data_IF_089533227784
#
_entry.id   IF_089533227784
#
_cell.length_a   1.000
_cell.length_b   1.000
_cell.length_c   1.000
_cell.angle_alpha   90.00
_cell.angle_beta   90.00
_cell.angle_gamma   90.00
#
_symmetry.space_group_name_H-M   'P 1'
#
loop_
_entity.id
_entity.type
_entity.pdbx_description
1 polymer ?
#
# COMPACT_ATOMS: atom_id res chain seq x y z
N UNK A 1 18.25 38.84 -25.48
CA UNK A 1 17.10 38.51 -24.64
C UNK A 1 18.32 37.43 -23.23
N UNK A 2 18.41 37.71 -22.39
CA UNK A 2 19.16 36.80 -21.34
C UNK A 2 18.30 35.02 -21.58
N UNK A 3 18.59 34.25 -21.91
CA UNK A 3 17.66 32.55 -21.73
C UNK A 3 17.83 32.31 -20.16
N UNK A 4 16.36 32.60 -20.10
CA UNK A 4 16.42 32.22 -18.57
C UNK A 4 16.62 30.57 -18.26
N UNK A 5 17.89 30.24 -17.36
CA UNK A 5 18.22 29.14 -16.52
C UNK A 5 16.83 28.43 -15.96
N UNK A 6 15.98 26.82 -15.95
CA UNK A 6 15.15 26.60 -15.93
C UNK A 6 15.00 25.12 -15.17
N UNK A 7 16.07 24.59 -15.57
CA UNK A 7 16.53 23.07 -15.68
C UNK A 7 16.82 23.18 -13.64
N UNK A 8 16.40 21.45 -12.99
CA UNK A 8 16.99 21.51 -12.32
C UNK A 8 18.23 20.19 -12.49
N UNK A 9 19.38 20.22 -12.31
CA UNK A 9 20.67 19.40 -12.88
C UNK A 9 20.67 18.18 -11.69
N UNK A 10 20.11 17.69 -11.71
CA UNK A 10 20.50 16.13 -10.76
C UNK A 10 21.65 14.82 -10.74
N UNK A 11 23.02 15.06 -9.82
CA UNK A 11 23.76 14.71 -9.69
C UNK A 11 23.77 13.32 -8.86
N UNK A 12 24.35 11.93 -9.27
CA UNK A 12 24.14 10.85 -8.10
C UNK A 12 25.03 10.15 -8.80
N UNK A 13 25.36 9.21 -7.59
CA UNK A 13 26.23 7.87 -8.06
C UNK A 13 25.58 6.69 -8.81
N UNK A 14 25.92 6.12 -9.64
CA UNK A 14 25.29 5.52 -10.72
C UNK A 14 25.88 4.30 -10.55
N UNK A 15 25.18 2.91 -9.93
CA UNK A 15 24.08 2.64 -10.26
C UNK A 15 23.01 2.80 -8.78
N UNK A 16 23.83 2.68 -7.73
CA UNK A 16 23.67 2.89 -6.59
C UNK A 16 22.54 3.88 -6.45
N UNK A 17 22.15 5.07 -6.43
CA UNK A 17 21.49 6.01 -6.67
C UNK A 17 20.47 6.74 -6.89
N UNK A 18 20.49 5.42 -8.32
CA UNK A 18 19.27 5.28 -9.16
C UNK A 18 17.90 5.23 -8.68
N UNK A 19 17.89 4.76 -7.89
CA UNK A 19 15.78 4.62 -7.81
C UNK A 19 15.71 5.90 -6.75
N UNK A 20 16.63 6.60 -5.90
CA UNK A 20 16.05 7.81 -4.97
C UNK A 20 15.80 8.95 -5.95
N UNK A 21 17.07 8.90 -7.29
CA UNK A 21 17.31 9.83 -7.83
C UNK A 21 16.27 10.03 -9.32
N UNK A 22 15.92 9.23 -9.79
CA UNK A 22 14.33 8.82 -10.61
C UNK A 22 13.20 8.72 -9.56
N UNK A 23 13.08 8.67 -8.55
CA UNK A 23 11.87 8.88 -7.74
C UNK A 23 11.94 10.73 -7.82
N UNK A 24 12.77 11.15 -7.08
CA UNK A 24 13.25 12.74 -6.64
C UNK A 24 12.79 13.31 -8.58
N UNK A 25 13.13 12.76 -9.04
CA UNK A 25 13.45 13.67 -10.50
C UNK A 25 11.35 13.33 -11.21
N UNK A 26 11.22 12.60 -10.78
CA UNK A 26 9.48 12.33 -11.11
C UNK A 26 8.59 13.47 -10.35
N UNK A 27 8.80 13.44 -8.88
CA UNK A 27 8.39 14.49 -7.77
C UNK A 27 8.54 15.87 -8.46
N UNK A 28 9.83 16.39 -8.54
CA UNK A 28 9.87 17.98 -9.17
C UNK A 28 9.12 18.05 -10.37
N UNK A 29 9.22 17.08 -11.17
CA UNK A 29 8.42 17.24 -12.63
C UNK A 29 7.15 17.00 -12.38
N UNK A 30 6.39 16.42 -11.29
CA UNK A 30 5.29 16.50 -10.97
C UNK A 30 4.95 17.86 -10.45
N UNK A 31 5.68 18.60 -9.57
CA UNK A 31 5.33 19.96 -9.09
C UNK A 31 5.32 21.24 -10.30
N UNK A 32 5.57 20.54 -11.63
CA UNK A 32 5.66 21.57 -12.42
C UNK A 32 7.56 22.12 -13.14
N UNK A 33 8.29 21.49 -12.35
CA UNK A 33 10.12 22.03 -12.93
C UNK A 33 10.64 21.35 -13.62
N UNK A 34 11.45 21.93 -14.73
CA UNK A 34 12.34 20.96 -15.46
C UNK A 34 13.29 20.15 -15.04
N UNK A 35 13.63 19.01 -15.21
CA UNK A 35 14.65 18.09 -14.61
C UNK A 35 15.74 17.98 -15.64
N UNK A 36 16.91 17.54 -15.19
CA UNK A 36 17.92 16.74 -16.10
C UNK A 36 18.87 15.70 -14.89
N UNK A 37 18.66 14.93 -15.51
CA UNK A 37 19.87 13.87 -15.22
C UNK A 37 20.27 12.45 -16.39
N UNK A 38 21.52 12.22 -16.00
CA UNK A 38 22.19 11.38 -16.66
C UNK A 38 21.23 10.11 -17.42
N UNK A 39 20.49 9.65 -16.14
CA UNK A 39 19.67 8.15 -16.71
C UNK A 39 18.91 8.57 -17.56
N UNK A 40 18.59 9.76 -18.22
CA UNK A 40 17.15 10.06 -18.98
C UNK A 40 17.56 10.60 -20.09
N UNK A 41 18.72 11.18 -19.98
CA UNK A 41 19.20 11.82 -21.09
C UNK A 41 20.40 11.45 -22.10
N UNK A 42 20.88 10.42 -21.74
CA UNK A 42 21.85 9.97 -22.45
C UNK A 42 22.03 8.57 -22.86
N UNK A 43 21.39 8.56 -24.85
CA UNK A 43 20.99 7.29 -25.04
C UNK A 43 22.03 6.31 -25.89
N UNK A 44 23.21 6.18 -25.32
CA UNK A 44 24.40 5.64 -25.40
C UNK A 44 25.14 5.06 -26.69
N UNK A 45 26.12 5.59 -26.58
CA UNK A 45 27.25 5.55 -28.29
C UNK A 45 27.62 7.40 -28.34
N UNK A 46 27.25 8.30 -26.97
CA UNK A 46 27.88 9.39 -27.38
C UNK A 46 29.22 9.31 -27.13
N UNK A 47 30.08 10.15 -28.03
CA UNK A 47 31.90 10.19 -27.88
C UNK A 47 32.42 11.06 -26.63
N UNK A 48 31.31 12.44 -26.23
CA UNK A 48 32.04 13.01 -25.43
C UNK A 48 30.90 13.69 -24.58
N UNK A 49 29.93 12.96 -23.46
CA UNK A 49 28.95 12.91 -22.78
C UNK A 49 29.64 14.14 -21.37
N UNK A 50 30.94 13.87 -21.20
CA UNK A 50 31.38 15.41 -20.09
C UNK A 50 30.93 16.36 -20.98
N UNK A 51 30.89 17.09 -22.27
CA UNK A 51 30.91 18.91 -22.55
C UNK A 51 29.56 18.80 -22.77
N UNK A 52 28.58 17.69 -22.80
CA UNK A 52 27.24 18.06 -22.48
C UNK A 52 26.21 18.18 -21.45
N UNK A 53 26.94 17.51 -20.23
CA UNK A 53 26.71 17.66 -18.93
C UNK A 53 27.34 18.97 -18.37
N UNK A 54 28.67 19.78 -18.79
CA UNK A 54 29.04 20.80 -18.44
C UNK A 54 28.95 21.91 -19.08
N UNK A 55 27.68 21.61 -20.33
CA UNK A 55 26.63 22.64 -20.87
C UNK A 55 25.90 22.96 -20.30
N UNK A 56 25.03 21.76 -20.18
CA UNK A 56 23.70 22.19 -19.16
C UNK A 56 23.97 22.74 -17.70
N UNK A 57 24.98 22.10 -16.88
CA UNK A 57 25.29 22.82 -15.97
C UNK A 57 25.53 24.57 -16.20
N UNK A 58 25.99 24.61 -17.00
CA UNK A 58 26.62 26.12 -17.38
C UNK A 58 25.35 27.56 -18.16
N UNK A 59 24.79 26.36 -18.90
CA UNK A 59 24.16 27.19 -19.61
C UNK A 59 22.48 27.18 -19.09
N UNK A 60 21.92 25.85 -18.84
CA UNK A 60 20.39 25.62 -18.61
C UNK A 60 20.00 25.76 -16.66
N UNK A 61 21.12 24.93 -15.81
CA UNK A 61 20.68 24.70 -14.71
C UNK A 61 20.65 26.02 -13.84
N UNK A 62 19.70 25.67 -13.62
CA UNK A 62 19.27 27.24 -12.40
C UNK A 62 19.49 26.38 -11.01
N UNK A 63 19.54 25.21 -10.46
CA UNK A 63 20.24 24.85 -9.53
C UNK A 63 20.87 23.08 -9.91
N UNK A 64 21.99 22.89 -8.82
CA UNK A 64 22.30 22.29 -9.00
C UNK A 64 22.49 20.92 -7.58
N UNK A 65 21.43 20.29 -8.31
CA UNK A 65 21.29 18.77 -6.43
C UNK A 65 21.82 17.59 -6.62
N UNK A 66 22.90 17.65 -5.73
CA UNK A 66 23.88 16.79 -5.41
C UNK A 66 23.07 15.93 -4.48
N UNK A 67 23.01 14.50 -5.28
CA UNK A 67 22.09 13.38 -4.68
C UNK A 67 23.79 12.42 -3.55
N UNK A 68 23.61 12.74 -2.27
CA UNK A 68 24.90 12.03 -1.53
C UNK A 68 24.50 10.86 -0.79
N UNK A 69 25.68 10.07 -0.80
CA UNK A 69 25.38 8.58 -0.05
C UNK A 69 26.38 8.36 0.46
N UNK A 70 26.42 6.96 0.93
CA UNK A 70 28.21 6.37 0.93
C UNK A 70 28.90 6.19 -0.42
N UNK A 71 28.00 6.05 -1.20
CA UNK A 71 28.69 5.62 -2.65
C UNK A 71 28.94 6.80 -3.55
N UNK A 72 28.76 8.01 -3.37
CA UNK A 72 28.68 9.51 -4.14
C UNK A 72 30.14 9.53 -4.71
N UNK A 73 30.94 9.80 -3.50
CA UNK A 73 32.52 10.31 -3.70
C UNK A 73 33.11 9.28 -4.26
N UNK A 74 32.88 7.86 -4.57
CA UNK A 74 33.35 7.01 -4.72
C UNK A 74 33.16 6.94 -6.45
N UNK A 75 32.68 7.64 -7.07
CA UNK A 75 32.54 7.78 -8.57
C UNK A 75 33.02 9.16 -8.79
N UNK A 76 34.59 8.82 -9.66
CA UNK A 76 35.24 10.12 -10.60
C UNK A 76 34.06 10.97 -10.64
N UNK A 77 32.94 10.52 -12.01
CA UNK A 77 32.28 11.57 -12.34
C UNK A 77 31.73 12.35 -11.49
N UNK A 78 30.64 12.03 -10.73
CA UNK A 78 30.58 12.91 -9.10
C UNK A 78 30.96 13.85 -8.85
N UNK A 79 32.34 13.67 -8.66
CA UNK A 79 33.86 14.56 -8.38
C UNK A 79 33.48 15.60 -9.10
N UNK A 80 33.67 15.49 -10.41
CA UNK A 80 33.94 15.93 -11.33
C UNK A 80 32.69 17.01 -11.62
N UNK A 81 31.67 16.84 -11.67
CA UNK A 81 30.63 17.15 -11.71
C UNK A 81 30.64 18.04 -11.30
N UNK A 82 30.73 17.93 -9.17
CA UNK A 82 30.31 18.52 -8.28
C UNK A 82 31.59 19.95 -8.04
N UNK A 83 32.76 19.60 -8.75
CA UNK A 83 33.95 20.48 -8.82
C UNK A 83 33.51 21.48 -9.71
N UNK A 84 33.39 21.11 -11.08
CA UNK A 84 32.67 21.96 -11.75
C UNK A 84 31.46 22.54 -11.45
N UNK A 85 30.53 22.68 -10.71
CA UNK A 85 29.27 22.97 -10.36
C UNK A 85 30.14 24.39 -9.37
N UNK A 86 30.89 23.54 -8.94
CA UNK A 86 31.33 24.61 -7.38
C UNK A 86 31.98 25.93 -8.40
N UNK A 87 33.23 25.82 -9.34
CA UNK A 87 33.71 26.40 -9.84
C UNK A 87 32.68 27.42 -10.17
N UNK A 88 31.64 26.63 -11.56
CA UNK A 88 30.80 27.82 -11.68
C UNK A 88 30.08 28.56 -11.00
N UNK A 89 29.20 28.10 -9.61
CA UNK A 89 29.01 29.01 -9.09
C UNK A 89 30.12 30.37 -8.99
N UNK A 90 31.23 29.87 -7.93
CA UNK A 90 31.88 30.96 -7.69
C UNK A 90 32.65 31.68 -8.57
N UNK A 91 32.86 30.99 -10.13
CA UNK A 91 32.90 32.18 -11.08
C UNK A 91 31.90 33.34 -11.71
N UNK A 92 30.93 32.97 -11.52
CA UNK A 92 29.58 33.61 -11.83
C UNK A 92 28.87 34.27 -10.57
N UNK A 93 29.64 33.82 -9.33
CA UNK A 93 29.01 34.91 -8.08
C UNK A 93 27.60 34.23 -7.94
N UNK A 94 27.42 33.04 -8.45
CA UNK A 94 25.86 32.38 -8.30
C UNK A 94 26.08 31.82 -6.65
N UNK A 95 25.05 32.42 -6.03
CA UNK A 95 24.46 32.51 -4.40
C UNK A 95 23.47 31.26 -4.48
N UNK A 96 23.49 30.11 -3.53
CA UNK A 96 22.78 28.90 -3.24
C UNK A 96 22.74 28.59 -4.20
N UNK A 97 23.30 27.78 -5.41
CA UNK A 97 22.99 27.62 -6.41
C UNK A 97 23.42 25.60 -6.37
N UNK A 98 24.23 24.95 -5.50
CA UNK A 98 24.00 23.95 -5.27
C UNK A 98 23.42 23.00 -3.63
N UNK A 99 22.35 22.23 -3.94
CA UNK A 99 21.68 21.87 -2.90
C UNK A 99 21.97 20.62 -2.53
N UNK A 100 22.62 19.86 -1.78
CA UNK A 100 23.07 19.03 -1.61
C UNK A 100 22.07 18.15 -0.63
N UNK A 101 21.99 17.36 -1.21
CA UNK A 101 20.76 16.27 -0.95
C UNK A 101 21.05 14.74 -0.17
N UNK A 102 20.95 15.06 1.08
CA UNK A 102 21.08 13.71 1.72
C UNK A 102 20.16 12.31 1.89
N UNK A 103 20.41 11.39 1.60
CA UNK A 103 19.82 10.07 1.41
C UNK A 103 20.09 8.84 2.20
N UNK A 104 21.22 9.09 2.92
CA UNK A 104 21.83 7.86 4.05
C UNK A 104 22.42 8.46 4.97
N UNK A 105 22.76 7.60 6.06
CA UNK A 105 23.48 7.63 7.27
C UNK A 105 24.87 8.31 6.68
N UNK A 106 25.06 9.68 6.59
CA UNK A 106 26.69 9.93 5.97
C UNK A 106 27.05 11.48 6.76
N UNK A 107 28.15 11.70 6.99
CA UNK A 107 28.48 12.24 7.25
C UNK A 107 28.87 13.73 6.52
N UNK A 108 28.06 15.01 7.41
CA UNK A 108 27.89 16.24 6.30
C UNK A 108 29.02 17.21 5.98
N UNK A 109 30.32 16.11 6.21
CA UNK A 109 31.89 16.33 5.57
C UNK A 109 32.73 15.59 5.03
N UNK A 110 31.65 14.75 4.49
CA UNK A 110 32.24 13.60 3.61
C UNK A 110 33.03 14.29 2.20
N UNK A 111 33.10 15.26 2.21
CA UNK A 111 34.09 15.56 1.19
C UNK A 111 33.92 16.89 1.38
N UNK A 112 35.21 17.39 1.30
CA UNK A 112 35.59 18.96 1.27
C UNK A 112 34.92 20.40 1.02
N UNK A 113 34.61 21.10 1.55
CA UNK A 113 33.49 21.90 1.51
C UNK A 113 32.08 21.53 1.06
N UNK A 114 31.55 20.59 1.45
CA UNK A 114 30.14 19.81 1.59
C UNK A 114 29.42 20.49 2.73
N UNK A 115 30.40 20.55 3.79
CA UNK A 115 30.35 20.50 5.38
C UNK A 115 29.48 22.63 5.07
N UNK A 116 30.02 23.36 4.14
CA UNK A 116 29.82 24.76 4.03
C UNK A 116 28.68 24.93 3.34
N UNK A 117 27.37 23.81 3.06
CA UNK A 117 25.99 24.02 2.20
C UNK A 117 25.30 23.36 3.41
N UNK A 118 23.91 24.01 3.08
CA UNK A 118 22.92 23.67 4.11
C UNK A 118 22.31 22.32 3.52
N UNK A 119 21.86 21.39 4.23
CA UNK A 119 21.68 20.06 3.57
C UNK A 119 20.15 19.80 3.50
N UNK A 120 19.79 19.06 2.27
CA UNK A 120 18.23 18.66 2.59
C UNK A 120 18.21 17.10 2.79
N UNK A 121 17.87 16.90 3.78
CA UNK A 121 17.56 15.84 4.95
C UNK A 121 16.53 14.44 4.08
N UNK A 122 16.49 13.84 3.31
CA UNK A 122 16.03 12.89 2.99
C UNK A 122 16.04 11.73 3.63
N UNK A 123 17.25 11.10 4.69
CA UNK A 123 17.00 9.84 5.72
C UNK A 123 16.55 10.30 6.88
N UNK A 124 15.51 9.61 7.79
CA UNK A 124 14.98 8.07 7.47
C UNK A 124 13.45 8.40 5.74
N UNK A 125 13.42 9.58 5.70
CA UNK A 125 12.32 10.14 5.47
C UNK A 125 12.03 10.72 4.29
N UNK A 126 11.92 10.21 2.99
CA UNK A 126 11.80 10.71 2.13
C UNK A 126 10.44 12.44 1.43
N UNK A 127 9.23 11.73 2.01
CA UNK A 127 8.53 12.36 2.15
C UNK A 127 8.82 14.20 2.22
N UNK A 128 9.57 14.05 3.85
CA UNK A 128 9.60 14.78 4.34
C UNK A 128 10.70 15.73 4.20
N UNK A 129 12.12 15.28 3.07
CA UNK A 129 12.98 16.12 2.51
C UNK A 129 12.22 16.72 1.45
N UNK A 130 11.68 16.28 0.69
CA UNK A 130 10.90 16.70 -0.58
C UNK A 130 10.11 18.18 -0.19
N UNK A 131 9.13 18.15 0.77
CA UNK A 131 8.61 18.78 0.98
C UNK A 131 9.23 20.28 2.15
N UNK A 132 10.27 20.19 2.74
CA UNK A 132 11.43 21.20 2.64
C UNK A 132 12.13 21.39 1.33
N UNK A 133 12.53 20.92 0.06
CA UNK A 133 13.33 20.71 -1.13
C UNK A 133 12.04 21.83 -2.02
N UNK A 134 11.47 21.20 -1.98
CA UNK A 134 10.23 22.22 -2.93
C UNK A 134 9.37 23.60 -2.12
N UNK A 135 9.61 23.45 -0.57
CA UNK A 135 9.31 24.98 0.16
C UNK A 135 10.55 25.89 -0.29
N UNK A 136 12.32 25.25 -0.46
CA UNK A 136 13.00 26.31 -0.53
C UNK A 136 12.95 26.67 -2.49
N UNK A 137 12.47 25.56 -3.49
CA UNK A 137 12.83 25.66 -4.90
C UNK A 137 11.38 26.79 -5.08
N UNK A 138 10.32 26.94 -4.69
CA UNK A 138 9.18 27.77 -4.74
C UNK A 138 10.09 28.97 -3.66
N UNK A 139 10.56 29.35 -2.72
CA UNK A 139 10.87 30.15 -2.67
C UNK A 139 11.87 31.23 -3.36
N UNK A 140 12.59 30.40 -4.28
CA UNK A 140 14.05 30.77 -5.01
C UNK A 140 13.56 31.25 -6.40
N UNK A 141 11.91 31.32 -6.58
CA UNK A 141 11.44 31.80 -6.98
C UNK A 141 11.29 31.02 -8.74
N UNK A 142 11.85 29.60 -8.73
CA UNK A 142 12.60 29.02 -10.06
C UNK A 142 11.10 28.68 -10.80
N UNK A 143 11.31 28.95 -12.27
CA UNK A 143 10.20 29.07 -13.16
C UNK A 143 9.87 27.42 -13.59
N UNK A 144 8.52 27.31 -13.63
CA UNK A 144 7.90 26.07 -13.83
C UNK A 144 7.56 25.79 -15.35
N UNK A 145 7.96 24.66 -15.82
CA UNK A 145 7.34 24.76 -17.13
C UNK A 145 6.16 24.87 -17.94
N UNK A 146 6.15 25.75 -18.63
CA UNK A 146 4.39 26.22 -19.16
C UNK A 146 4.25 24.60 -20.26
N UNK A 147 4.80 23.55 -20.35
CA UNK A 147 4.47 22.83 -21.18
C UNK A 147 3.74 21.85 -20.41
N UNK A 148 2.64 21.24 -20.91
CA UNK A 148 1.35 20.66 -20.33
C UNK A 148 1.83 19.39 -19.19
N UNK A 149 1.68 19.48 -18.20
CA UNK A 149 2.47 18.71 -17.22
C UNK A 149 2.11 17.04 -17.68
N UNK A 150 0.85 16.96 -18.12
CA UNK A 150 0.49 15.43 -18.73
C UNK A 150 1.50 14.94 -19.82
N UNK A 151 1.97 16.16 -20.51
CA UNK A 151 3.07 15.95 -21.71
C UNK A 151 4.12 15.51 -21.48
N UNK A 152 4.74 16.38 -20.17
CA UNK A 152 6.41 15.40 -19.33
C UNK A 152 6.29 14.09 -18.90
N UNK A 153 4.77 13.97 -18.38
CA UNK A 153 4.75 12.46 -17.59
C UNK A 153 4.29 11.70 -18.47
N UNK A 154 4.09 11.99 -19.97
CA UNK A 154 3.18 10.78 -20.74
C UNK A 154 4.76 10.50 -21.19
N UNK A 155 5.63 11.81 -21.57
CA UNK A 155 6.80 11.09 -22.62
C UNK A 155 8.07 10.54 -21.02
N UNK A 156 8.01 10.89 -19.98
CA UNK A 156 8.76 10.09 -18.98
C UNK A 156 8.75 8.69 -18.42
N UNK A 157 6.70 8.72 -18.80
CA UNK A 157 5.86 7.43 -18.66
C UNK A 157 6.66 6.63 -19.37
N UNK A 158 6.00 6.79 -20.54
CA UNK A 158 6.40 6.53 -22.09
C UNK A 158 8.13 5.65 -22.24
N UNK A 159 9.06 6.59 -21.98
CA UNK A 159 10.05 6.46 -22.01
C UNK A 159 10.63 5.29 -20.90
N UNK A 160 10.05 5.37 -20.15
CA UNK A 160 10.59 4.42 -18.94
C UNK A 160 9.41 3.17 -18.62
N UNK A 161 8.74 3.10 -18.51
CA UNK A 161 7.33 2.08 -18.64
C UNK A 161 7.01 1.25 -19.55
N UNK A 162 6.46 2.20 -20.85
CA UNK A 162 5.92 1.84 -22.18
C UNK A 162 7.19 1.26 -23.76
N UNK A 163 8.59 0.80 -22.61
CA UNK A 163 9.29 0.01 -23.75
C UNK A 163 8.83 -1.42 -23.77
N UNK A 164 7.56 -2.06 -23.64
CA UNK A 164 6.82 -3.30 -23.64
C UNK A 164 5.33 -2.99 -23.69
N UNK A 165 4.81 -2.27 -22.76
CA UNK A 165 3.50 -2.44 -22.01
C UNK A 165 2.72 -1.15 -22.66
N UNK A 166 2.67 -0.53 -23.46
CA UNK A 166 1.59 0.50 -24.01
C UNK A 166 0.27 1.07 -23.37
N UNK A 167 -0.06 2.50 -23.08
CA UNK A 167 -1.63 2.57 -22.64
C UNK A 167 -2.28 2.11 -24.35
N UNK A 168 -3.54 1.58 -24.01
CA UNK A 168 -4.18 1.90 -25.02
C UNK A 168 -5.81 2.41 -25.04
N UNK A 169 -6.27 2.90 -25.61
CA UNK A 169 -7.83 3.96 -25.59
C UNK A 169 -8.82 2.32 -25.15
N UNK A 170 -8.69 1.54 -24.78
CA UNK A 170 -9.77 0.40 -24.54
C UNK A 170 -11.21 0.81 -23.04
N UNK A 171 -11.99 0.62 -23.11
CA UNK A 171 -12.36 0.66 -21.86
C UNK A 171 -12.61 -0.86 -20.88
N UNK A 172 -11.59 -0.59 -19.69
CA UNK A 172 -11.86 -1.44 -19.06
C UNK A 172 -12.61 -1.16 -17.50
N UNK A 173 -12.99 -2.24 -17.12
CA UNK A 173 -13.28 -2.30 -15.58
C UNK A 173 -12.04 -2.82 -14.76
N UNK A 174 -11.89 -2.10 -13.90
CA UNK A 174 -11.01 -2.32 -12.40
C UNK A 174 -11.77 -2.74 -11.49
N UNK A 175 -10.79 -3.59 -10.78
CA UNK A 175 -11.38 -3.93 -9.58
C UNK A 175 -10.73 -2.77 -8.34
N UNK A 176 -11.34 -2.64 -6.97
CA UNK A 176 -11.13 -1.83 -6.13
C UNK A 176 -10.45 -3.01 -5.10
N UNK A 177 -10.08 -2.76 -4.13
CA UNK A 177 -9.78 -3.41 -2.65
C UNK A 177 -10.71 -3.20 -1.57
N UNK A 178 -12.15 -2.45 -2.46
CA UNK A 178 -13.14 -1.96 -1.66
C UNK A 178 -14.79 -3.37 -1.60
N UNK A 179 -14.09 -3.76 -0.27
CA UNK A 179 -15.59 -4.65 -0.29
C UNK A 179 -16.85 -4.22 0.43
N UNK A 180 -17.41 -4.16 -0.09
CA UNK A 180 -18.50 -3.26 -0.31
C UNK A 180 -19.49 -3.94 0.19
N UNK A 181 -20.42 -3.26 2.00
CA UNK A 181 -21.46 -2.94 2.60
C UNK A 181 -23.03 -2.79 1.67
N UNK A 182 -23.60 -3.39 1.25
CA UNK A 182 -24.61 -3.32 0.65
C UNK A 182 -25.84 -2.77 1.11
N UNK A 183 -26.27 -3.37 2.33
CA UNK A 183 -27.44 -3.40 3.63
C UNK A 183 -26.57 -3.48 4.58
N UNK A 184 -27.04 -2.59 5.49
CA UNK A 184 -26.69 -2.15 6.75
C UNK A 184 -28.12 -2.72 8.09
N UNK A 185 -28.21 -2.65 8.95
CA UNK A 185 -29.15 -2.13 9.99
C UNK A 185 -30.00 -1.21 10.03
N UNK A 186 -31.02 -1.13 10.45
CA UNK A 186 -31.22 0.67 11.12
C UNK A 186 -30.85 1.44 12.03
N UNK A 187 -30.27 0.69 13.15
CA UNK A 187 -29.61 0.94 14.43
C UNK A 187 -28.71 0.03 15.10
N UNK A 188 -28.12 0.72 16.06
CA UNK A 188 -27.06 -0.44 16.59
C UNK A 188 -27.72 -0.17 17.72
N UNK A 189 -27.25 -0.93 18.74
CA UNK A 189 -28.01 -0.86 19.89
C UNK A 189 -26.59 -0.69 21.29
N UNK A 190 -26.60 0.45 22.21
CA UNK A 190 -25.95 0.35 23.25
C UNK A 190 -26.43 0.13 24.54
N UNK A 191 -25.67 -0.96 25.11
CA UNK A 191 -26.16 -1.54 26.65
C UNK A 191 -25.54 -0.90 27.32
N UNK A 192 -25.86 -0.41 28.83
CA UNK A 192 -25.02 0.52 30.02
C UNK A 192 -25.34 -0.67 30.69
N UNK A 193 -24.20 -1.32 31.17
CA UNK A 193 -24.89 -2.26 32.50
C UNK A 193 -24.35 -1.27 33.77
N UNK A 194 -24.64 -1.65 35.13
CA UNK A 194 -23.99 -1.35 36.26
C UNK A 194 -22.61 -1.41 36.68
N UNK A 195 -22.01 -2.10 35.74
CA UNK A 195 -20.73 -2.00 36.19
C UNK A 195 -19.56 -3.33 35.09
N UNK A 196 -18.74 -2.92 35.25
CA UNK A 196 -17.88 -3.50 33.94
C UNK A 196 -17.79 -5.49 33.39
N UNK A 197 -18.00 -5.93 35.24
CA UNK A 197 -18.79 -7.28 34.95
C UNK A 197 -19.40 -7.81 34.40
N UNK A 198 -20.55 -6.92 34.68
CA UNK A 198 -21.83 -7.36 34.20
C UNK A 198 -21.95 -7.35 32.53
N UNK A 199 -21.02 -6.69 31.91
CA UNK A 199 -20.63 -6.43 30.75
C UNK A 199 -20.27 -7.37 29.85
N UNK A 200 -19.06 -7.53 31.04
CA UNK A 200 -17.96 -9.28 30.40
C UNK A 200 -19.26 -10.36 30.59
N UNK A 201 -19.48 -10.21 31.23
CA UNK A 201 -19.96 -11.62 31.64
C UNK A 201 -21.48 -11.79 30.23
N UNK A 202 -21.86 -10.66 29.71
CA UNK A 202 -22.71 -10.29 28.35
C UNK A 202 -21.89 -11.00 27.48
N UNK A 203 -20.75 -10.41 27.31
CA UNK A 203 -19.54 -10.40 26.00
C UNK A 203 -19.31 -11.90 26.16
N UNK A 204 -18.70 -12.50 27.16
CA UNK A 204 -18.75 -14.06 27.33
C UNK A 204 -19.41 -15.32 27.10
N UNK A 205 -20.85 -14.42 26.38
CA UNK A 205 -21.86 -15.88 26.14
C UNK A 205 -21.75 -15.52 24.52
N UNK A 206 -21.30 -17.10 24.74
CA UNK A 206 -21.06 -17.80 22.93
C UNK A 206 -22.61 -17.38 22.12
N UNK A 207 -22.34 -16.32 21.38
CA UNK A 207 -23.94 -16.12 20.18
C UNK A 207 -22.95 -15.77 18.62
N UNK A 208 -23.70 -16.20 18.14
CA UNK A 208 -23.38 -16.62 16.34
C UNK A 208 -23.19 -14.93 16.13
N UNK A 209 -23.84 -13.79 17.11
CA UNK A 209 -24.43 -12.20 16.62
C UNK A 209 -23.30 -11.64 17.47
N UNK A 210 -22.70 -10.41 16.82
CA UNK A 210 -21.44 -9.50 17.34
C UNK A 210 -21.72 -8.88 18.38
N UNK A 211 -21.15 -8.54 19.66
CA UNK A 211 -20.82 -7.77 20.54
C UNK A 211 -19.78 -7.26 20.43
N UNK A 212 -19.50 -6.13 21.12
CA UNK A 212 -18.05 -5.62 21.33
C UNK A 212 -18.49 -4.66 22.77
N UNK A 213 -17.31 -4.84 23.45
CA UNK A 213 -17.29 -4.04 24.77
C UNK A 213 -16.76 -2.30 24.79
N UNK A 214 -17.48 -1.95 25.85
CA UNK A 214 -16.77 -0.26 25.74
C UNK A 214 -17.17 -0.07 27.29
N UNK A 215 -15.96 -0.22 28.12
CA UNK A 215 -16.51 0.33 29.43
C UNK A 215 -17.44 -0.66 29.78
N UNK A 216 -18.19 -0.20 30.96
CA UNK A 216 -19.91 -1.09 31.22
C UNK A 216 -20.58 -1.20 30.51
N UNK A 217 -20.26 -0.89 28.84
CA UNK A 217 -21.54 -1.03 27.97
C UNK A 217 -21.04 -2.37 26.92
N UNK A 218 -22.19 -2.84 26.47
CA UNK A 218 -21.92 -3.81 25.54
C UNK A 218 -22.64 -2.76 24.43
N UNK A 219 -21.99 -3.00 22.77
CA UNK A 219 -22.85 -2.45 21.75
C UNK A 219 -22.80 -3.83 20.42
N UNK A 220 -24.44 -4.05 19.88
CA UNK A 220 -24.81 -4.80 19.64
C UNK A 220 -25.37 -4.41 18.19
N UNK A 221 -25.82 -5.16 17.17
CA UNK A 221 -27.30 -5.13 15.87
C UNK A 221 -28.26 -5.80 16.90
N UNK A 222 -28.53 -6.30 17.61
CA UNK A 222 -29.05 -7.20 18.34
C UNK A 222 -30.42 -5.91 19.53
N UNK A 223 -31.66 -6.04 19.11
CA UNK A 223 -32.68 -4.98 19.74
C UNK A 223 -32.43 -5.83 21.45
N UNK A 224 -32.61 -6.70 21.69
CA UNK A 224 -32.67 -7.38 22.52
C UNK A 224 -31.82 -8.60 23.09
N UNK A 225 -30.57 -8.02 24.10
CA UNK A 225 -29.30 -8.66 25.11
C UNK A 225 -30.21 -8.99 26.01
N UNK A 226 -30.49 -10.11 26.60
CA UNK A 226 -30.44 -10.65 27.64
C UNK A 226 -29.47 -11.79 28.13
N UNK A 227 -28.39 -11.93 29.17
CA UNK A 227 -27.71 -13.01 29.57
C UNK A 227 -28.03 -13.57 31.00
N UNK A 228 -27.94 -14.45 31.04
CA UNK A 228 -28.07 -15.44 31.93
C UNK A 228 -26.49 -15.62 32.54
N UNK A 229 -26.36 -14.84 33.59
CA UNK A 229 -24.99 -15.76 33.83
C UNK A 229 -24.53 -16.60 34.73
N UNK A 230 -24.64 -17.69 34.53
CA UNK A 230 -23.93 -18.91 34.73
C UNK A 230 -22.96 -19.29 36.08
N UNK A 231 -22.25 -18.64 35.89
CA UNK A 231 -21.30 -18.45 36.51
C UNK A 231 -21.25 -18.30 38.24
N UNK A 232 -22.47 -17.51 38.40
CA UNK A 232 -22.64 -17.55 40.01
C UNK A 232 -24.03 -17.68 40.50
N UNK A 233 -24.81 -18.36 39.83
CA UNK A 233 -25.80 -18.44 40.43
C UNK A 233 -26.89 -18.19 38.56
N UNK A 234 -27.94 -18.54 38.31
CA UNK A 234 -28.38 -17.93 37.34
C UNK A 234 -29.29 -16.60 37.31
N UNK A 235 -28.31 -15.90 37.55
CA UNK A 235 -29.24 -14.44 37.70
C UNK A 235 -29.08 -13.72 36.03
N UNK A 236 -30.38 -13.18 35.87
CA UNK A 236 -30.27 -12.39 34.85
C UNK A 236 -29.53 -11.07 34.63
N UNK A 237 -29.04 -10.80 33.83
CA UNK A 237 -27.89 -9.65 33.50
C UNK A 237 -29.10 -8.30 32.76
N UNK A 238 -29.84 -7.65 33.44
CA UNK A 238 -30.23 -6.47 32.82
C UNK A 238 -29.72 -5.64 32.53
N UNK A 239 -29.59 -4.34 31.48
CA UNK A 239 -29.07 -3.03 31.04
C UNK A 239 -29.63 -2.43 31.93
N UNK A 240 -29.04 -1.19 32.53
CA UNK A 240 -29.46 -0.02 33.20
C UNK A 240 -30.19 1.28 32.49
N UNK A 241 -29.46 1.41 31.35
CA UNK A 241 -29.47 2.04 30.48
C UNK A 241 -29.31 1.43 28.84
N UNK A 242 -30.37 2.00 27.61
CA UNK A 242 -30.35 1.23 26.17
C UNK A 242 -30.38 2.22 25.39
N UNK A 243 -29.36 2.54 24.48
CA UNK A 243 -28.65 3.72 23.68
C UNK A 243 -29.76 3.06 22.62
N UNK A 244 -30.29 3.39 21.76
CA UNK A 244 -30.71 2.73 20.15
C UNK A 244 -29.92 4.33 19.36
N UNK A 245 -28.89 3.76 18.81
CA UNK A 245 -28.36 4.23 17.94
C UNK A 245 -28.66 4.58 15.95
N UNK A 246 -29.30 5.44 15.53
CA UNK A 246 -29.72 5.26 14.19
C UNK A 246 -28.00 5.48 12.91
N UNK A 247 -28.21 4.19 11.91
CA UNK A 247 -26.93 4.12 11.23
C UNK A 247 -27.05 5.20 10.19
N UNK A 248 -28.69 5.55 9.77
CA UNK A 248 -28.21 6.44 8.16
C UNK A 248 -27.73 7.98 9.21
N UNK A 249 -27.82 8.14 10.46
CA UNK A 249 -27.76 9.61 11.28
C UNK A 249 -26.65 9.77 11.23
N UNK A 250 -25.96 8.41 11.60
CA UNK A 250 -24.22 8.59 12.43
C UNK A 250 -23.09 8.20 10.64
N UNK A 251 -24.39 8.26 9.97
CA UNK A 251 -23.52 8.06 8.29
C UNK A 251 -23.42 9.54 7.56
N UNK A 252 -24.35 10.12 7.85
CA UNK A 252 -24.70 11.47 6.91
C UNK A 252 -24.12 12.71 8.58
N UNK A 253 -23.67 11.81 9.21
CA UNK A 253 -22.98 12.90 10.37
C UNK A 253 -24.48 14.12 10.97
N UNK A 254 -25.52 13.24 10.74
CA UNK A 254 -27.03 14.28 11.14
C UNK A 254 -27.20 13.68 12.56
N UNK A 255 -26.08 12.73 12.91
CA UNK A 255 -26.52 12.17 14.86
C UNK A 255 -25.75 12.91 15.99
N UNK A 256 -26.50 14.42 16.34
CA UNK A 256 -25.72 15.29 17.34
C UNK A 256 -26.60 14.51 18.95
N UNK A 257 -25.71 14.19 19.91
CA UNK A 257 -25.59 14.57 21.39
C UNK A 257 -24.62 14.98 21.51
N UNK A 258 -24.78 15.85 22.86
CA UNK A 258 -24.23 16.52 24.08
C UNK A 258 -23.23 15.48 24.91
N UNK A 259 -24.31 14.19 24.96
CA UNK A 259 -23.64 12.97 26.53
C UNK A 259 -23.92 12.08 25.45
N UNK A 260 -23.18 11.13 26.22
CA UNK A 260 -22.94 9.95 26.09
C UNK A 260 -24.44 8.84 25.24
N UNK A 261 -24.00 8.42 24.43
CA UNK A 261 -22.83 8.35 23.41
C UNK A 261 -22.94 9.49 22.50
N UNK A 262 -21.45 10.01 22.54
CA UNK A 262 -21.24 11.10 21.44
C UNK A 262 -21.25 10.79 20.11
N UNK A 263 -21.14 11.59 19.05
CA UNK A 263 -21.47 11.26 17.40
C UNK A 263 -19.34 10.16 17.60
N UNK A 264 -19.02 11.16 17.71
CA UNK A 264 -17.66 10.18 17.80
C UNK A 264 -17.68 8.73 18.82
N UNK A 265 -18.27 8.49 19.54
CA UNK A 265 -18.74 7.24 19.92
C UNK A 265 -19.28 6.44 18.96
N UNK A 266 -20.88 6.75 18.53
CA UNK A 266 -21.39 6.26 17.41
C UNK A 266 -20.90 5.65 16.53
N UNK A 267 -19.71 6.70 15.99
CA UNK A 267 -18.78 6.38 14.72
C UNK A 267 -18.08 4.88 14.88
N UNK A 268 -17.04 5.38 16.27
CA UNK A 268 -16.42 4.06 16.48
C UNK A 268 -17.27 2.88 17.07
N UNK A 269 -18.20 2.79 17.57
CA UNK A 269 -18.69 1.89 18.02
C UNK A 269 -19.44 0.95 16.49
N UNK A 270 -19.88 1.77 15.50
CA UNK A 270 -20.19 0.79 14.11
C UNK A 270 -18.77 0.35 13.98
N UNK A 271 -17.81 1.42 13.28
CA UNK A 271 -16.45 0.51 13.23
C UNK A 271 -15.91 -0.36 13.83
N UNK A 272 -16.34 -0.35 14.91
CA UNK A 272 -15.41 -1.48 15.52
C UNK A 272 -16.50 -2.71 15.90
N UNK A 273 -18.10 -2.43 15.96
CA UNK A 273 -18.69 -3.69 15.37
C UNK A 273 -18.77 -4.19 14.10
N UNK A 274 -18.95 -3.54 13.33
CA UNK A 274 -17.99 -3.82 11.72
C UNK A 274 -17.17 -4.61 11.43
N UNK A 275 -16.13 -4.06 12.31
CA UNK A 275 -14.83 -5.01 12.49
C UNK A 275 -15.12 -6.77 13.09
N UNK A 276 -15.59 -6.36 14.06
CA UNK A 276 -16.19 -7.47 15.14
C UNK A 276 -17.10 -8.64 14.39
N UNK A 277 -17.57 -7.99 13.42
CA UNK A 277 -18.91 -8.81 12.71
C UNK A 277 -17.88 -9.83 11.40
N UNK A 278 -16.96 -8.90 10.52
CA UNK A 278 -16.27 -9.44 9.62
C UNK A 278 -15.19 -10.28 10.78
N UNK A 279 -14.41 -10.19 11.59
CA UNK A 279 -13.84 -11.24 12.21
C UNK A 279 -14.52 -12.48 12.82
N UNK A 280 -15.90 -12.71 13.21
CA UNK A 280 -16.32 -13.52 13.64
C UNK A 280 -16.66 -14.53 12.35
N UNK A 281 -16.69 -13.72 11.33
CA UNK A 281 -17.08 -14.25 9.91
C UNK A 281 -16.39 -15.11 9.24
N UNK A 282 -14.93 -14.51 9.63
CA UNK A 282 -13.59 -15.21 8.93
C UNK A 282 -13.39 -16.43 9.98
N UNK A 283 -13.66 -16.47 11.02
CA UNK A 283 -13.12 -17.56 11.95
C UNK A 283 -14.31 -18.43 11.72
N UNK A 284 -15.62 -18.37 11.54
CA UNK A 284 -16.66 -19.47 11.04
C UNK A 284 -16.14 -20.10 9.24
N UNK A 285 -15.69 -19.18 8.75
CA UNK A 285 -14.92 -19.62 7.26
C UNK A 285 -13.73 -21.01 7.33
N UNK A 286 -13.40 -20.72 8.66
CA UNK A 286 -12.02 -21.65 8.79
C UNK A 286 -11.13 -20.82 8.16
N UNK A 287 -10.73 -19.66 8.62
CA UNK A 287 -9.39 -18.79 8.72
C UNK A 287 -9.04 -18.71 9.46
N UNK A 288 -7.38 -18.84 9.35
CA UNK A 288 -6.59 -18.45 10.84
C UNK A 288 -6.12 -17.11 10.58
N UNK A 289 -5.75 -16.83 12.08
CA UNK A 289 -5.47 -15.60 12.38
C UNK A 289 -3.78 -15.58 12.47
N UNK A 290 -3.41 -14.29 12.00
CA UNK A 290 -1.89 -13.82 12.54
C UNK A 290 -1.66 -12.61 13.00
N UNK A 291 -0.98 -12.17 14.24
CA UNK A 291 -0.97 -11.10 14.34
C UNK A 291 0.23 -10.10 13.84
N UNK A 292 0.48 -9.54 12.75
CA UNK A 292 1.52 -8.91 12.28
C UNK A 292 1.88 -7.85 13.18
N UNK A 293 3.30 -7.50 13.33
CA UNK A 293 4.39 -6.45 14.08
C UNK A 293 3.34 -5.45 13.80
N UNK A 294 2.61 -4.74 13.00
CA UNK A 294 1.85 -3.75 13.23
C UNK A 294 0.69 -3.63 13.65
N UNK A 295 0.30 -4.64 14.83
CA UNK A 295 -0.76 -4.98 15.80
C UNK A 295 -2.11 -4.88 14.69
N UNK A 296 -2.00 -5.07 13.22
CA UNK A 296 -3.28 -5.65 12.33
C UNK A 296 -3.31 -7.22 11.94
N UNK A 297 -3.97 -7.86 12.41
CA UNK A 297 -4.37 -8.66 12.52
C UNK A 297 -4.65 -9.49 10.59
N UNK A 298 -3.74 -10.21 10.34
CA UNK A 298 -3.94 -11.05 9.11
C UNK A 298 -4.73 -12.21 8.76
N UNK A 299 -5.90 -12.66 8.25
CA UNK A 299 -6.11 -13.72 7.70
C UNK A 299 -6.15 -14.56 6.63
N UNK A 300 -6.04 -15.94 6.82
CA UNK A 300 -5.73 -16.81 5.75
C UNK A 300 -5.60 -18.36 6.16
N UNK A 301 -5.97 -19.11 4.69
CA UNK A 301 -6.47 -20.47 4.97
C UNK A 301 -4.90 -20.91 5.59
N UNK A 302 -5.17 -22.59 6.41
CA UNK A 302 -4.41 -23.66 6.24
C UNK A 302 -4.27 -24.65 5.38
N UNK A 303 -3.05 -24.94 4.79
CA UNK A 303 -3.26 -26.29 4.07
C UNK A 303 -4.33 -27.28 4.07
N UNK A 304 -4.83 -27.78 5.19
CA UNK A 304 -6.66 -28.74 5.14
C UNK A 304 -7.47 -27.95 4.98
N UNK A 305 -7.67 -26.53 5.01
CA UNK A 305 -8.63 -26.11 4.55
C UNK A 305 -8.64 -26.29 3.04
N UNK A 306 -9.89 -26.89 2.62
CA UNK A 306 -10.14 -27.30 1.08
C UNK A 306 -10.55 -26.04 0.21
N UNK A 307 -11.05 -24.76 0.98
CA UNK A 307 -11.43 -23.46 0.55
C UNK A 307 -10.43 -23.10 -0.30
N UNK A 308 -9.23 -23.37 -0.21
CA UNK A 308 -7.75 -22.98 -0.59
C UNK A 308 -7.37 -23.27 -1.51
N UNK A 309 -7.78 -24.67 -2.35
CA UNK A 309 -7.44 -25.25 -3.38
C UNK A 309 -8.52 -25.10 -4.88
N UNK A 310 -8.06 -24.57 -5.79
CA UNK A 310 -8.58 -24.72 -7.34
C UNK A 310 -10.04 -23.94 -7.07
N UNK A 311 -9.98 -22.61 -6.63
CA UNK A 311 -11.04 -22.02 -6.68
C UNK A 311 -11.56 -21.36 -8.03
N UNK A 312 -12.62 -21.90 -8.56
CA UNK A 312 -12.87 -20.95 -9.71
C UNK A 312 -14.05 -19.94 -9.94
N UNK A 313 -12.95 -19.08 -9.99
CA UNK A 313 -13.69 -17.78 -9.64
C UNK A 313 -14.17 -17.21 -10.78
N UNK A 314 -15.53 -16.54 -10.68
CA UNK A 314 -16.55 -15.58 -11.79
C UNK A 314 -16.34 -14.26 -10.79
N UNK A 315 -16.55 -13.29 -12.16
CA UNK A 315 -16.73 -12.16 -11.09
C UNK A 315 -16.90 -11.27 -12.83
N UNK A 316 -17.37 -9.59 -12.58
CA UNK A 316 -17.54 -9.09 -13.85
C UNK A 316 -16.69 -9.11 -14.95
N UNK A 317 -16.96 -9.63 -15.68
CA UNK A 317 -16.08 -9.71 -17.20
C UNK A 317 -15.28 -10.58 -17.07
N UNK A 318 -14.66 -11.49 -15.99
CA UNK A 318 -13.41 -12.46 -15.43
C UNK A 318 -13.73 -13.59 -14.98
N UNK A 319 -13.00 -14.20 -15.24
CA UNK A 319 -12.78 -15.75 -14.61
C UNK A 319 -11.10 -15.71 -14.40
N UNK A 320 -11.03 -16.60 -12.90
CA UNK A 320 -9.86 -17.08 -12.65
C UNK A 320 -9.84 -18.45 -12.02
N UNK A 321 -8.88 -18.97 -11.78
CA UNK A 321 -8.75 -20.07 -11.24
C UNK A 321 -7.59 -20.25 -10.25
N UNK A 322 -6.90 -20.31 -9.30
CA UNK A 322 -6.18 -19.87 -8.17
C UNK A 322 -6.19 -20.74 -7.27
N UNK A 323 -5.47 -20.75 -6.40
CA UNK A 323 -4.74 -21.92 -5.00
C UNK A 323 -4.73 -20.76 -4.38
N UNK A 324 -4.84 -21.02 -2.99
CA UNK A 324 -4.54 -19.59 -2.33
C UNK A 324 -3.37 -19.89 -0.97
N UNK A 325 -2.92 -20.78 -1.36
CA UNK A 325 -1.74 -21.23 -0.71
C UNK A 325 -0.71 -22.15 -1.88
N UNK A 326 0.78 -22.28 -1.56
CA UNK A 326 1.36 -23.07 -2.58
C UNK A 326 3.04 -23.68 -1.32
N UNK A 327 3.88 -24.00 -2.28
CA UNK A 327 4.82 -24.81 -1.61
C UNK A 327 6.44 -23.08 -2.01
N UNK A 328 7.04 -22.72 -0.87
CA UNK A 328 8.08 -22.20 -0.94
C UNK A 328 9.43 -22.41 -0.81
N UNK A 329 10.22 -22.90 -1.42
CA UNK A 329 11.65 -23.20 -1.15
C UNK A 329 11.47 -24.04 -0.30
N UNK A 330 10.83 -25.55 -0.07
CA UNK A 330 10.70 -26.11 1.11
C UNK A 330 9.44 -26.43 2.29
N UNK A 331 9.31 -25.13 2.25
CA UNK A 331 7.79 -24.40 3.55
C UNK A 331 6.46 -24.49 2.26
N UNK A 332 5.95 -23.69 2.80
CA UNK A 332 4.72 -23.12 2.46
C UNK A 332 4.56 -21.33 2.42
N UNK A 333 3.99 -20.93 1.33
CA UNK A 333 3.42 -19.76 1.14
C UNK A 333 1.84 -19.90 1.07
N UNK A 334 0.98 -18.72 1.78
CA UNK A 334 -0.23 -18.67 1.93
C UNK A 334 -0.88 -16.89 1.57
N UNK A 335 -1.48 -16.89 0.41
CA UNK A 335 -2.81 -15.59 0.42
C UNK A 335 -2.85 -15.28 1.80
N UNK A 336 -3.11 -14.30 2.48
CA UNK A 336 -4.20 -13.40 3.72
C UNK A 336 -4.34 -12.13 3.53
N UNK A 337 -5.25 -11.99 4.23
CA UNK A 337 -6.04 -10.52 3.65
C UNK A 337 -6.17 -10.17 5.25
N UNK A 338 -5.99 -8.77 5.59
CA UNK A 338 -5.85 -7.63 6.84
C UNK A 338 -7.40 -6.45 6.23
N UNK A 339 -7.97 -5.90 6.80
CA UNK A 339 -8.99 -5.36 6.37
C UNK A 339 -9.23 -3.78 7.45
N UNK A 340 -9.91 -2.97 7.18
CA UNK A 340 -10.04 -1.84 7.65
C UNK A 340 -11.62 -1.29 7.29
N UNK A 341 -12.11 -0.75 8.06
CA UNK A 341 -13.76 -0.32 7.83
C UNK A 341 -13.86 0.77 7.98
N UNK A 342 -14.51 1.62 6.03
CA UNK A 342 -14.62 2.64 6.08
C UNK A 342 -16.16 3.19 5.66
N UNK A 343 -16.26 4.14 6.20
CA UNK A 343 -17.75 4.67 6.48
C UNK A 343 -17.88 5.31 4.81
N UNK A 344 -16.88 6.00 4.66
CA UNK A 344 -16.73 6.89 3.49
C UNK A 344 -16.04 6.55 2.29
N UNK A 345 -16.08 6.71 0.93
CA UNK A 345 -17.37 7.52 0.41
C UNK A 345 -18.66 6.21 0.75
N UNK A 346 -18.30 5.02 0.75
CA UNK A 346 -19.19 4.29 0.87
C UNK A 346 -18.91 3.27 2.22
N UNK A 347 -19.74 2.73 2.71
CA UNK A 347 -19.40 1.69 3.86
C UNK A 347 -18.91 0.14 3.30
N UNK A 348 -17.73 0.22 3.18
CA UNK A 348 -17.13 -0.90 2.89
C UNK A 348 -15.74 -1.32 3.86
N UNK A 349 -15.45 -2.95 3.74
CA UNK A 349 -13.68 -3.40 3.91
C UNK A 349 -13.00 -3.38 3.36
N UNK A 350 -12.08 -2.31 3.05
CA UNK A 350 -10.92 -1.97 2.79
C UNK A 350 -9.83 -2.96 3.41
N UNK A 351 -9.39 -3.62 2.31
CA UNK A 351 -9.06 -5.34 2.01
C UNK A 351 -7.49 -4.71 1.84
N UNK A 352 -6.67 -5.25 2.52
CA UNK A 352 -4.88 -5.47 2.30
C UNK A 352 -5.08 -6.94 1.84
N UNK A 353 -3.88 -6.91 0.71
CA UNK A 353 -3.18 -8.34 0.03
C UNK A 353 -1.86 -8.99 1.62
N UNK A 354 -1.64 -10.03 1.53
CA UNK A 354 -0.52 -10.22 2.35
C UNK A 354 -0.40 -11.57 1.88
N UNK A 355 0.81 -12.13 2.29
CA UNK A 355 1.49 -13.45 2.29
C UNK A 355 2.19 -13.28 3.23
N UNK A 356 2.04 -14.94 3.96
CA UNK A 356 2.02 -15.68 5.19
C UNK A 356 2.97 -16.87 4.88
N UNK A 357 3.95 -17.10 5.60
CA UNK A 357 4.88 -18.21 5.57
C UNK A 357 4.65 -18.97 6.93
N UNK A 358 4.77 -20.53 6.61
CA UNK A 358 4.89 -21.61 7.02
C UNK A 358 5.35 -22.52 6.84
N UNK A 359 6.32 -23.40 7.71
CA UNK A 359 7.49 -24.51 7.52
C UNK A 359 6.22 -25.71 6.88
N UNK A 360 4.96 -26.07 7.50
CA UNK A 360 4.56 -27.29 7.02
C UNK A 360 2.89 -27.20 6.23
N UNK A 361 2.59 -25.99 6.36
CA UNK A 361 1.32 -25.20 6.03
C UNK A 361 0.66 -25.32 7.08
N UNK A 362 1.11 -25.31 8.13
CA UNK A 362 0.07 -24.78 9.63
C UNK A 362 1.18 -23.93 10.33
N UNK A 363 2.35 -23.71 10.96
CA UNK A 363 3.10 -23.09 11.69
C UNK A 363 3.82 -21.90 11.27
N UNK A 364 3.66 -20.71 11.61
CA UNK A 364 3.99 -19.71 11.07
C UNK A 364 5.48 -19.38 11.25
N UNK A 365 6.45 -19.34 10.41
CA UNK A 365 8.03 -18.90 10.86
C UNK A 365 7.86 -17.62 11.97
N UNK A 366 8.50 -18.07 12.94
CA UNK A 366 8.73 -17.02 13.92
C UNK A 366 9.94 -15.66 13.90
N UNK A 367 10.66 -15.78 13.05
CA UNK A 367 11.61 -15.26 12.48
C UNK A 367 10.69 -13.81 11.44
N UNK A 368 10.72 -12.90 11.67
CA UNK A 368 10.15 -11.40 11.09
C UNK A 368 10.63 -11.11 10.22
N UNK A 369 12.10 -11.06 10.66
CA UNK A 369 13.44 -10.81 8.96
C UNK A 369 12.92 -11.35 8.20
N UNK A 370 13.20 -12.62 8.08
CA UNK A 370 12.87 -14.04 7.56
C UNK A 370 11.71 -13.86 6.54
N UNK A 371 10.96 -13.63 7.26
CA UNK A 371 9.39 -13.80 6.99
C UNK A 371 9.02 -12.57 5.63
N UNK A 372 9.61 -11.19 6.41
CA UNK A 372 9.77 -10.30 5.84
C UNK A 372 10.34 -9.79 4.14
N UNK A 373 11.70 -10.81 3.99
CA UNK A 373 12.39 -10.69 2.94
C UNK A 373 11.94 -12.05 1.87
N UNK A 374 11.35 -13.14 2.55
CA UNK A 374 10.92 -14.18 1.87
C UNK A 374 9.38 -13.36 1.10
N UNK A 375 8.64 -12.53 1.55
CA UNK A 375 7.42 -11.45 1.13
C UNK A 375 7.45 -10.59 0.05
N UNK A 376 8.90 -10.23 0.29
CA UNK A 376 9.30 -9.48 -0.80
C UNK A 376 9.87 -10.32 -2.27
N UNK A 377 10.00 -11.14 -2.01
CA UNK A 377 10.64 -12.24 -2.73
C UNK A 377 9.55 -13.02 -3.57
N UNK A 378 8.81 -13.33 -2.77
CA UNK A 378 7.77 -14.38 -3.40
C UNK A 378 6.60 -13.34 -4.13
N UNK A 379 6.46 -12.11 -3.49
CA UNK A 379 5.65 -10.53 -4.01
C UNK A 379 6.16 -9.97 -5.15
N UNK A 380 7.11 -9.61 -5.81
CA UNK A 380 7.63 -9.09 -6.80
C UNK A 380 7.64 -9.93 -7.98
N UNK A 381 7.35 -10.67 -8.18
CA UNK A 381 6.75 -11.73 -9.55
C UNK A 381 5.13 -11.39 -9.45
N UNK A 382 3.93 -11.00 -8.81
CA UNK A 382 2.95 -11.01 -8.51
C UNK A 382 2.77 -9.30 -8.89
N UNK A 383 1.81 -9.18 -10.26
CA UNK A 383 1.73 -8.29 -10.61
C UNK A 383 -0.12 -7.59 -9.96
N UNK A 384 -0.39 -6.40 -10.70
CA UNK A 384 -1.91 -6.31 -10.25
C UNK A 384 -3.04 -7.27 -10.47
N UNK A 385 -2.57 -8.61 -11.76
CA UNK A 385 -3.57 -9.20 -12.13
C UNK A 385 -3.27 -10.33 -11.20
N UNK A 386 -1.79 -10.31 -10.33
CA UNK A 386 -1.81 -11.85 -9.91
C UNK A 386 -2.66 -11.11 -8.11
N UNK A 387 -2.36 -10.19 -7.76
CA UNK A 387 -2.99 -9.53 -6.45
C UNK A 387 -4.47 -9.72 -6.24
N UNK A 388 -4.89 -9.00 -7.53
CA UNK A 388 -6.74 -8.77 -7.83
C UNK A 388 -7.19 -10.33 -8.19
N UNK A 389 -6.41 -11.30 -9.04
CA UNK A 389 -7.23 -12.08 -8.36
C UNK A 389 -6.98 -13.35 -7.73
N UNK A 390 -6.11 -13.06 -6.69
CA UNK A 390 -5.91 -13.85 -5.10
C UNK A 390 -7.07 -13.22 -4.31
N UNK A 391 -7.38 -11.97 -4.15
CA UNK A 391 -8.11 -10.56 -3.20
C UNK A 391 -10.01 -11.70 -4.06
N UNK A 392 -9.98 -11.80 -5.46
CA UNK A 392 -11.05 -12.06 -5.54
C UNK A 392 -11.49 -13.60 -5.44
N UNK A 393 -10.36 -14.39 -5.35
CA UNK A 393 -10.67 -15.95 -4.86
C UNK A 393 -10.80 -15.97 -3.56
N UNK A 394 -10.16 -15.12 -2.79
CA UNK A 394 -10.39 -15.77 -1.04
C UNK A 394 -11.95 -15.28 -0.85
N UNK A 395 -12.39 -14.24 -1.37
CA UNK A 395 -14.07 -13.50 -1.31
C UNK A 395 -14.76 -14.61 -1.71
N UNK A 396 -14.16 -15.28 -2.79
CA UNK A 396 -15.46 -16.21 -3.92
C UNK A 396 -15.26 -17.35 -3.28
N UNK A 397 -14.45 -17.90 -2.15
CA UNK A 397 -13.79 -18.68 -1.62
C UNK A 397 -15.27 -18.40 -0.01
N UNK A 398 -15.65 -17.46 0.19
CA UNK A 398 -16.42 -17.31 1.62
C UNK A 398 -18.00 -17.72 1.05
N UNK A 399 -18.12 -18.63 -0.07
CA UNK A 399 -19.77 -18.28 -0.65
C UNK A 399 -19.76 -19.95 0.41
N UNK A 400 -21.16 -19.86 0.32
CA UNK A 400 -21.89 -21.43 1.13
C UNK A 400 -22.33 -22.17 -0.15
N UNK A 401 -23.23 -23.19 0.14
CA UNK A 401 -23.43 -24.14 -0.36
C UNK A 401 -24.36 -23.51 -1.56
N UNK A 402 -25.14 -22.49 -1.46
CA UNK A 402 -25.94 -21.46 -2.47
C UNK A 402 -25.23 -20.51 -3.25
N UNK A 403 -24.15 -20.71 -2.82
CA UNK A 403 -23.38 -19.60 -3.58
C UNK A 403 -23.26 -18.35 -3.17
N UNK A 404 -23.81 -17.94 -1.79
CA UNK A 404 -24.41 -16.67 -1.47
C UNK A 404 -22.70 -16.50 0.20
N UNK A 405 -22.56 -15.49 0.57
CA UNK A 405 -21.92 -14.89 1.46
C UNK A 405 -22.59 -14.34 2.55
N UNK A 406 -23.14 -14.72 3.83
CA UNK A 406 -23.85 -14.44 4.64
C UNK A 406 -23.29 -13.80 5.52
N UNK A 407 -23.16 -12.37 5.94
CA UNK A 407 -22.67 -11.86 7.38
C UNK A 407 -23.50 -11.52 8.14
N UNK A 408 -24.09 -12.47 9.61
CA UNK A 408 -24.69 -12.39 10.25
C UNK A 408 -24.72 -10.85 11.27
N UNK A 409 -25.62 -9.94 11.70
CA UNK A 409 -25.64 -9.11 12.63
C UNK A 409 -26.41 -9.20 13.59
N UNK A 410 -27.43 -9.61 13.23
CA UNK A 410 -28.72 -10.12 14.28
C UNK A 410 -29.51 -11.28 14.11
N UNK A 411 -30.72 -11.73 14.38
CA UNK A 411 -31.75 -12.38 14.60
C UNK A 411 -32.26 -12.25 13.47
N UNK A 412 -32.52 -11.00 12.81
CA UNK A 412 -33.54 -10.55 12.00
C UNK A 412 -32.69 -9.77 10.47
N UNK A 413 -31.86 -10.09 10.40
CA UNK A 413 -31.30 -9.56 9.15
C UNK A 413 -29.84 -10.48 9.09
N UNK A 414 -29.45 -10.65 7.79
CA UNK A 414 -28.58 -11.33 7.57
C UNK A 414 -27.93 -10.46 5.86
N UNK A 415 -26.78 -10.04 6.28
CA UNK A 415 -26.07 -9.45 5.19
C UNK A 415 -25.36 -9.72 4.22
N UNK A 416 -26.02 -10.35 2.60
CA UNK A 416 -25.49 -10.83 1.36
C UNK A 416 -24.41 -9.45 0.98
N UNK A 417 -22.99 -10.28 0.78
CA UNK A 417 -21.67 -9.53 0.26
C UNK A 417 -21.63 -10.45 -1.17
N UNK A 418 -21.72 -9.77 -1.74
CA UNK A 418 -21.02 -9.82 -3.18
C UNK A 418 -19.25 -10.57 -3.38
N UNK A 419 -19.46 -11.74 -4.32
CA UNK A 419 -18.29 -12.23 -4.02
C UNK A 419 -17.05 -11.52 -4.68
N UNK A 420 -17.34 -10.73 -5.01
CA UNK A 420 -16.01 -9.62 -5.39
C UNK A 420 -15.99 -8.36 -4.72
N UNK A 421 -15.06 -7.31 -5.29
CA UNK A 421 -14.74 -5.96 -4.65
C UNK A 421 -15.43 -5.02 -5.89
N UNK A 422 -15.80 -3.45 -5.51
CA UNK A 422 -16.45 -2.79 -6.17
C UNK A 422 -15.42 -2.54 -7.32
N UNK A 423 -16.17 -2.22 -8.64
CA UNK A 423 -15.33 -1.91 -9.83
C UNK A 423 -15.87 -0.62 -10.38
N UNK A 424 -14.70 -0.23 -10.89
CA UNK A 424 -14.54 1.27 -11.60
C UNK A 424 -14.78 0.99 -13.33
N UNK A 425 -15.19 1.56 -13.86
CA UNK A 425 -14.64 1.71 -15.29
C UNK A 425 -13.93 3.10 -15.74
N UNK A 426 -13.44 2.64 -16.56
CA UNK A 426 -11.85 3.97 -17.35
C UNK A 426 -11.76 3.56 -18.76
N UNK A 427 -11.28 4.44 -19.81
CA UNK A 427 -11.71 4.45 -21.03
C UNK A 427 -9.99 4.25 -21.40
N UNK A 428 -9.19 3.88 -20.74
CA UNK A 428 -7.91 3.28 -20.94
C UNK A 428 -7.55 2.05 -20.13
N UNK A 429 -6.60 1.67 -21.03
CA UNK A 429 -5.95 -0.33 -20.38
C UNK A 429 -4.32 0.27 -20.28
N UNK A 430 -3.80 -0.80 -19.60
CA UNK A 430 -2.22 -1.25 -19.58
C UNK A 430 -2.08 -2.59 -20.59
N UNK A 431 -1.33 -2.72 -21.14
CA UNK A 431 -1.28 -4.40 -21.87
C UNK A 431 -0.24 -5.09 -20.15
N UNK A 432 -0.57 -5.92 -19.65
CA UNK A 432 -0.04 -6.47 -18.60
C UNK A 432 0.90 -7.14 -19.68
N UNK A 433 2.36 -7.01 -18.44
CA UNK A 433 3.53 -7.62 -19.48
C UNK A 433 3.57 -9.11 -19.22
N UNK A 434 3.79 -10.04 -19.72
CA UNK A 434 4.05 -11.38 -20.01
C UNK A 434 5.07 -12.01 -19.14
N UNK A 435 4.99 -12.91 -18.44
CA UNK A 435 6.36 -13.94 -17.53
C UNK A 435 7.61 -13.39 -17.90
N UNK A 436 8.31 -13.63 -19.59
CA UNK A 436 9.45 -13.15 -20.02
C UNK A 436 9.72 -11.61 -19.79
N UNK A 437 8.62 -10.38 -19.85
CA UNK A 437 8.95 -9.11 -20.35
C UNK A 437 8.88 -8.49 -18.58
N UNK A 438 8.03 -9.73 -17.82
CA UNK A 438 8.17 -9.25 -16.35
C UNK A 438 9.65 -9.15 -15.70
N UNK A 439 10.13 -10.64 -16.00
CA UNK A 439 11.85 -11.18 -15.86
C UNK A 439 12.51 -10.02 -16.29
N UNK A 440 12.75 -9.54 -17.26
CA UNK A 440 13.22 -8.83 -18.02
C UNK A 440 13.09 -6.97 -17.26
N UNK A 441 12.02 -6.73 -16.86
CA UNK A 441 11.39 -5.94 -15.81
C UNK A 441 12.24 -5.69 -14.32
N UNK A 442 12.35 -6.71 -14.13
CA UNK A 442 12.86 -6.87 -12.64
C UNK A 442 14.44 -7.57 -12.75
N UNK A 443 15.27 -7.63 -14.10
CA UNK A 443 16.34 -8.02 -13.95
C UNK A 443 17.55 -7.82 -13.23
N UNK A 444 17.11 -6.15 -12.83
CA UNK A 444 18.17 -5.18 -11.97
C UNK A 444 17.90 -5.85 -10.25
N UNK A 445 16.52 -6.13 -10.07
CA UNK A 445 16.14 -6.99 -8.44
C UNK A 445 16.47 -7.96 -8.29
N UNK A 446 17.49 -8.76 -9.45
CA UNK A 446 17.68 -10.39 -9.23
C UNK A 446 19.31 -10.37 -8.89
N UNK A 447 20.11 -9.74 -7.72
CA UNK A 447 21.17 -9.42 -7.62
C UNK A 447 21.98 -10.53 -7.20
N UNK A 448 21.31 -11.94 -6.66
CA UNK A 448 21.70 -13.14 -5.88
C UNK A 448 21.47 -14.27 -6.39
N UNK A 449 22.44 -15.26 -6.52
CA UNK A 449 22.48 -16.97 -6.78
C UNK A 449 21.12 -17.14 -6.17
N UNK A 450 21.24 -16.76 -5.07
CA UNK A 450 19.60 -16.99 -4.11
C UNK A 450 18.13 -16.80 -4.92
N UNK A 451 18.27 -15.69 -5.60
CA UNK A 451 17.57 -15.09 -6.23
C UNK A 451 17.18 -15.31 -7.96
N UNK A 452 17.99 -16.02 -8.33
CA UNK A 452 17.80 -16.66 -9.82
C UNK A 452 17.26 -17.97 -9.69
N UNK A 453 18.05 -19.06 -8.38
CA UNK A 453 17.56 -20.44 -7.99
C UNK A 453 16.00 -20.44 -7.63
N UNK A 454 15.81 -19.14 -6.84
CA UNK A 454 14.25 -18.87 -6.52
C UNK A 454 13.35 -18.74 -8.05
N UNK A 455 14.05 -17.99 -8.96
CA UNK A 455 13.06 -17.44 -10.49
C UNK A 455 12.60 -19.01 -10.54
N UNK A 456 14.07 -19.62 -11.36
CA UNK A 456 13.67 -20.97 -11.99
C UNK A 456 13.00 -21.70 -11.35
N UNK A 457 12.87 -21.73 -10.26
CA UNK A 457 11.76 -22.78 -9.35
C UNK A 457 10.16 -22.32 -9.40
N UNK A 458 10.09 -21.08 -9.46
CA UNK A 458 8.69 -20.25 -9.69
C UNK A 458 8.62 -20.42 -11.10
N UNK A 459 9.25 -20.73 -12.41
CA UNK A 459 8.98 -20.53 -13.52
C UNK A 459 8.33 -22.02 -13.63
N UNK A 460 9.01 -22.78 -13.00
CA UNK A 460 8.52 -24.86 -13.46
C UNK A 460 7.47 -24.84 -12.94
N UNK A 461 7.29 -24.09 -11.48
CA UNK A 461 6.40 -24.63 -10.82
C UNK A 461 4.07 -24.35 -11.26
N UNK A 462 4.51 -22.80 -11.93
CA UNK A 462 3.33 -22.31 -12.54
C UNK A 462 3.19 -22.78 -13.69
N UNK A 463 4.16 -23.41 -14.53
CA UNK A 463 3.79 -24.44 -15.89
C UNK A 463 2.85 -26.17 -15.78
N UNK A 464 3.65 -26.19 -14.30
CA UNK A 464 2.46 -27.75 -13.96
C UNK A 464 0.86 -26.97 -13.83
N UNK A 465 0.81 -26.24 -13.28
CA UNK A 465 -0.56 -25.65 -12.83
C UNK A 465 -1.43 -25.53 -13.86
N UNK A 466 -0.96 -24.83 -14.97
CA UNK A 466 -2.07 -24.69 -16.29
C UNK A 466 -2.39 -25.61 -17.60
N UNK A 467 -1.43 -26.64 -17.03
CA UNK A 467 -1.79 -28.30 -17.52
C UNK A 467 -3.25 -28.66 -16.47
#
# INVERSE_FOLDING_TARGET
MYKVKDILFLSHANPEDNHFTEWLYAQLTLAGYKCWCDLESLRGGERDFSEVIQKIISEDACKFLLVFSLHTFTKDFVIDEFDFAKSFAKKNKIKDFIFPIRIADVDYDTRIGLNRYNHFQFYPSWPEGLAKLLKRIHYDGIPKSTEKRTQILSSWATNKFALDSGITSVQRKYFSNWWQINSLPESIYVYQYANETQAEAVIQEETVYPKIRHGNCVVAFQRNIITKCTKHEDIEVHPSNVFKLSIPDILKESYVNEEFPTFDDAQNFLKRLLKKSLKDFLFRTGLSRHRMSGKQDCFFYKKHNQRAYKVKVVYPGRKTNRTLLGKYLGNYWHFGISFKVLLEPFVCFSMKSHLIFTHDGFTKWDDDELMFKARRKKGRMMFNKEWRDFLMTILYSFRDEEGKILLVFNDEQLLEMLPYTISFEADFDYTEPTKESRISLLTEDFSTEEDEEFLETEIYEEEEIDE
#
